data_IF_650109813724
#
_entry.id   IF_650109813724
#
_cell.length_a   1.000
_cell.length_b   1.000
_cell.length_c   1.000
_cell.angle_alpha   90.00
_cell.angle_beta   90.00
_cell.angle_gamma   90.00
#
_symmetry.space_group_name_H-M   'P 1'
#
loop_
_entity.id
_entity.type
_entity.pdbx_description
1 polymer ?
#
# COMPACT_ATOMS: atom_id res chain seq x y z
N UNK A 1 17.44 48.93 20.18
CA UNK A 1 17.41 47.35 19.15
C UNK A 1 16.45 46.64 19.77
N UNK A 2 15.36 46.33 19.38
CA UNK A 2 14.30 45.03 19.72
C UNK A 2 14.81 43.94 18.88
N UNK A 3 14.34 43.50 18.91
CA UNK A 3 14.69 41.71 18.06
C UNK A 3 12.50 41.58 18.69
N UNK A 4 12.01 42.39 17.25
CA UNK A 4 10.13 41.75 17.24
C UNK A 4 10.71 40.72 16.11
N UNK A 5 10.26 39.18 16.69
CA UNK A 5 9.09 38.83 15.90
C UNK A 5 8.59 37.51 16.62
N UNK A 6 7.21 37.57 17.25
CA UNK A 6 6.64 36.30 17.34
C UNK A 6 6.62 35.55 16.20
N UNK A 7 7.10 34.16 16.03
CA UNK A 7 6.69 33.04 15.51
C UNK A 7 5.56 32.26 15.98
N UNK A 8 4.86 32.04 15.25
CA UNK A 8 3.49 31.32 15.85
C UNK A 8 3.94 29.82 15.97
N UNK A 9 3.18 29.39 17.14
CA UNK A 9 3.19 28.46 17.52
C UNK A 9 2.10 27.02 16.67
N UNK A 10 3.22 26.50 15.80
CA UNK A 10 2.49 25.89 14.77
C UNK A 10 2.02 24.45 15.34
N UNK A 11 0.90 23.94 16.61
CA UNK A 11 0.50 23.14 16.85
C UNK A 11 0.10 22.26 16.19
N UNK A 12 0.80 21.34 15.65
CA UNK A 12 0.37 20.14 15.16
C UNK A 12 -0.11 18.81 15.84
N UNK A 13 -1.16 18.79 16.59
CA UNK A 13 -1.58 18.26 17.91
C UNK A 13 -2.12 16.83 16.34
N UNK A 14 -1.11 16.58 15.94
CA UNK A 14 -2.27 15.42 15.04
C UNK A 14 -2.27 14.18 16.22
N UNK A 15 -3.33 13.94 16.41
CA UNK A 15 -3.79 12.61 17.37
C UNK A 15 -3.37 11.51 16.81
N UNK A 16 -1.91 11.01 17.01
CA UNK A 16 -1.97 9.82 16.19
C UNK A 16 -3.10 8.86 17.49
N UNK A 17 -4.04 8.04 17.48
CA UNK A 17 -4.45 7.02 18.22
C UNK A 17 -3.74 6.00 17.98
N UNK A 18 -2.40 5.86 19.39
CA UNK A 18 -1.81 4.79 19.12
C UNK A 18 -3.16 3.38 19.77
N UNK A 19 -2.79 2.72 18.22
CA UNK A 19 -3.50 1.73 18.26
C UNK A 19 -3.27 0.62 19.32
N UNK A 20 -3.96 0.12 19.97
CA UNK A 20 -3.87 -0.90 21.03
C UNK A 20 -3.50 -2.04 20.61
N UNK A 21 -2.46 -2.57 20.66
CA UNK A 21 -1.60 -3.68 20.07
C UNK A 21 -2.26 -4.70 19.42
N UNK A 22 -3.72 -5.65 20.63
CA UNK A 22 -4.37 -5.69 19.56
C UNK A 22 -5.29 -5.55 18.07
N UNK A 23 -5.62 -4.34 17.87
CA UNK A 23 -6.01 -3.72 16.80
C UNK A 23 -5.22 -3.91 15.73
N UNK A 24 -3.77 -3.65 16.41
CA UNK A 24 -2.61 -4.02 15.49
C UNK A 24 -2.16 -5.11 14.77
N UNK A 25 -2.64 -6.04 15.96
CA UNK A 25 -2.24 -7.55 15.54
C UNK A 25 -3.40 -8.38 13.82
N UNK A 26 -4.56 -7.60 14.51
CA UNK A 26 -5.26 -7.79 13.78
C UNK A 26 -5.23 -7.16 12.22
N UNK A 27 -4.32 -6.37 12.44
CA UNK A 27 -4.66 -4.94 10.84
C UNK A 27 -3.30 -5.85 10.07
N UNK A 28 -2.07 -6.13 11.07
CA UNK A 28 -1.31 -7.21 10.42
C UNK A 28 -1.45 -8.63 9.57
N UNK A 29 -2.42 -9.00 10.38
CA UNK A 29 -3.07 -10.57 9.62
C UNK A 29 -4.11 -9.90 8.45
N UNK A 30 -4.68 -9.03 8.41
CA UNK A 30 -5.11 -8.95 7.44
C UNK A 30 -4.26 -7.96 5.88
N UNK A 31 -3.94 -7.00 6.50
CA UNK A 31 -2.30 -7.24 5.55
C UNK A 31 -2.00 -7.98 5.07
N UNK A 32 -1.12 -8.65 5.99
CA UNK A 32 -0.50 -10.23 4.94
C UNK A 32 -1.24 -11.29 4.39
N UNK A 33 -2.56 -11.40 4.64
CA UNK A 33 -3.44 -12.12 3.79
C UNK A 33 -3.53 -11.15 2.43
N UNK A 34 -3.78 -10.02 2.41
CA UNK A 34 -4.24 -8.89 1.58
C UNK A 34 -3.02 -9.16 0.21
N UNK A 35 -1.22 -9.42 1.13
CA UNK A 35 -0.37 -9.56 0.53
C UNK A 35 0.08 -10.80 -0.20
N UNK A 36 -0.65 -11.64 0.49
CA UNK A 36 0.05 -13.39 -0.10
C UNK A 36 -0.99 -13.42 -0.94
N UNK A 37 -2.20 -12.88 -1.11
CA UNK A 37 -3.45 -13.13 -2.09
C UNK A 37 -3.02 -12.60 -3.08
N UNK A 38 -2.34 -11.65 -3.30
CA UNK A 38 -1.69 -10.86 -4.75
C UNK A 38 -1.11 -11.51 -4.61
N UNK A 39 0.20 -12.91 -4.70
CA UNK A 39 1.15 -13.52 -4.95
C UNK A 39 0.77 -14.45 -6.48
N UNK A 40 -0.73 -14.52 -6.48
CA UNK A 40 -1.30 -16.00 -7.60
C UNK A 40 -1.61 -15.16 -8.45
N UNK A 41 -1.15 -15.95 -9.69
CA UNK A 41 -1.67 -15.61 -10.97
C UNK A 41 -3.63 -15.19 -11.15
N UNK A 42 -4.11 -16.59 -10.47
CA UNK A 42 -5.50 -16.07 -10.19
C UNK A 42 -5.79 -14.51 -9.41
N UNK A 43 -5.22 -14.02 -9.12
CA UNK A 43 -5.95 -12.90 -8.19
C UNK A 43 -5.24 -11.75 -8.98
N UNK A 44 -3.60 -12.10 -9.85
CA UNK A 44 -3.66 -10.87 -10.47
C UNK A 44 -3.83 -10.89 -12.06
N UNK A 45 -4.53 -12.16 -12.43
CA UNK A 45 -5.60 -11.77 -13.47
C UNK A 45 -7.02 -11.56 -13.25
N UNK A 46 -7.41 -11.39 -11.82
CA UNK A 46 -8.73 -10.58 -11.98
C UNK A 46 -8.48 -9.27 -11.45
N UNK A 47 -8.73 -8.58 -12.29
CA UNK A 47 -8.86 -6.53 -12.27
C UNK A 47 -9.90 -6.44 -10.92
N UNK A 48 -11.02 -6.90 -10.71
CA UNK A 48 -12.01 -6.77 -9.73
C UNK A 48 -11.43 -6.48 -8.46
N UNK A 49 -10.11 -7.91 -8.41
CA UNK A 49 -10.03 -8.89 -6.81
C UNK A 49 -8.33 -7.36 -6.89
N UNK A 50 -8.13 -6.90 -7.73
CA UNK A 50 -6.54 -6.32 -7.70
C UNK A 50 -7.15 -5.06 -7.31
N UNK A 51 -8.20 -4.67 -7.86
CA UNK A 51 -8.66 -3.16 -7.60
C UNK A 51 -9.56 -3.15 -5.64
N UNK A 52 -9.51 -4.31 -5.15
CA UNK A 52 -9.98 -4.23 -3.86
C UNK A 52 -8.52 -4.13 -3.08
N UNK A 53 -7.46 -4.44 -3.58
CA UNK A 53 -6.20 -4.88 -2.47
C UNK A 53 -5.29 -3.18 -3.00
N UNK A 54 -5.99 -2.91 -3.96
CA UNK A 54 -4.30 -1.86 -3.88
C UNK A 54 -5.70 -0.22 -3.87
N UNK A 55 -5.28 0.68 -3.28
CA UNK A 55 -5.56 1.60 -3.12
C UNK A 55 -5.86 2.73 -3.95
N UNK A 56 -7.37 3.43 -4.36
CA UNK A 56 -7.44 4.47 -5.58
C UNK A 56 -6.11 5.34 -6.36
N UNK A 57 -5.13 5.83 -5.12
CA UNK A 57 -4.46 6.52 -5.25
C UNK A 57 -2.49 6.09 -5.74
N UNK A 58 -2.81 4.40 -5.59
CA UNK A 58 -1.66 4.02 -5.58
C UNK A 58 -0.87 4.30 -6.80
N UNK A 59 0.86 4.18 -6.81
CA UNK A 59 1.51 4.93 -7.01
C UNK A 59 2.93 4.09 -6.77
N UNK A 60 3.77 3.68 -7.77
CA UNK A 60 5.22 2.83 -7.55
C UNK A 60 6.24 3.16 -8.68
N UNK A 61 7.39 3.59 -7.62
CA UNK A 61 8.92 3.96 -8.53
C UNK A 61 9.11 2.52 -9.37
N UNK A 62 9.16 1.72 -9.64
CA UNK A 62 9.60 0.58 -10.47
C UNK A 62 11.19 0.91 -10.50
N UNK A 63 11.85 -0.53 -10.39
CA UNK A 63 13.04 -0.78 -10.60
C UNK A 63 13.73 0.13 -12.17
N UNK A 64 13.60 0.47 -13.12
CA UNK A 64 13.76 0.91 -13.88
C UNK A 64 13.24 3.50 -13.94
N UNK A 65 13.09 2.88 -12.79
CA UNK A 65 12.71 4.41 -12.56
C UNK A 65 11.24 4.85 -13.14
N UNK A 66 10.43 4.24 -13.65
CA UNK A 66 9.49 4.34 -14.61
C UNK A 66 8.28 4.47 -12.65
N UNK A 67 7.12 5.84 -13.31
CA UNK A 67 5.79 5.89 -11.88
C UNK A 67 5.35 4.80 -12.65
N UNK A 68 4.54 3.63 -11.83
CA UNK A 68 3.38 3.15 -12.13
C UNK A 68 2.32 3.69 -11.68
N UNK A 69 1.01 3.50 -12.19
CA UNK A 69 -0.06 4.24 -11.43
C UNK A 69 -0.69 2.82 -10.74
N UNK A 70 -1.80 2.67 -10.27
CA UNK A 70 -3.12 1.54 -10.44
C UNK A 70 -3.34 1.17 -11.72
N UNK A 71 -3.54 2.23 -12.69
CA UNK A 71 -4.40 1.47 -13.86
C UNK A 71 -3.13 0.82 -14.82
N UNK A 72 -1.96 1.06 -14.87
CA UNK A 72 -0.70 0.56 -15.06
C UNK A 72 -0.71 -0.80 -14.72
N UNK A 73 -0.83 -1.49 -12.90
CA UNK A 73 -0.23 -2.09 -12.28
C UNK A 73 -1.54 -3.10 -13.14
N UNK A 74 -2.53 -2.73 -13.45
CA UNK A 74 -3.62 -3.49 -13.51
C UNK A 74 -3.58 -3.95 -15.00
N UNK A 75 -3.35 -3.32 -16.39
CA UNK A 75 -3.11 -3.88 -17.43
C UNK A 75 -1.75 -4.58 -17.11
N UNK A 76 -0.88 -4.60 -17.02
CA UNK A 76 0.11 -5.26 -16.78
C UNK A 76 -0.04 -6.58 -16.17
N UNK A 77 -0.53 -6.70 -14.99
CA UNK A 77 -0.69 -7.77 -14.15
C UNK A 77 -1.93 -8.74 -15.38
N UNK A 78 -3.00 -8.21 -15.64
CA UNK A 78 -3.77 -8.96 -17.23
C UNK A 78 -2.96 -9.79 -17.68
N UNK A 79 -1.84 -9.02 -18.66
CA UNK A 79 -1.63 -9.36 -19.83
C UNK A 79 -0.21 -10.19 -19.13
N UNK A 80 0.32 -10.54 -17.88
CA UNK A 80 1.32 -11.04 -17.80
C UNK A 80 0.92 -12.81 -17.64
N UNK A 81 2.26 -14.04 -18.20
CA UNK A 81 1.83 -15.14 -18.03
C UNK A 81 1.83 -15.63 -16.64
N UNK A 82 0.82 -16.57 -17.00
CA UNK A 82 0.46 -16.87 -15.75
C UNK A 82 1.87 -17.75 -15.13
N UNK A 83 1.92 -17.83 -14.06
CA UNK A 83 2.78 -18.56 -13.15
C UNK A 83 2.72 -19.17 -12.25
N UNK A 84 3.30 -20.19 -11.08
CA UNK A 84 3.36 -20.84 -9.90
C UNK A 84 3.37 -19.50 -8.79
N UNK A 85 2.18 -19.50 -7.92
CA UNK A 85 2.47 -19.39 -6.68
C UNK A 85 3.11 -19.65 -5.78
N UNK A 86 4.05 -18.94 -5.26
CA UNK A 86 5.57 -19.16 -4.58
C UNK A 86 4.91 -19.27 -3.24
N UNK A 87 5.42 -20.19 -2.80
CA UNK A 87 6.06 -20.74 -1.18
C UNK A 87 6.10 -19.74 -0.20
N UNK A 88 5.55 -19.28 1.01
CA UNK A 88 5.75 -17.86 1.71
C UNK A 88 5.74 -18.79 2.79
N UNK A 89 7.10 -18.25 3.74
CA UNK A 89 6.72 -18.71 5.30
C UNK A 89 5.93 -18.30 6.23
N UNK A 90 5.98 -18.55 7.22
CA UNK A 90 4.89 -18.57 7.59
C UNK A 90 5.27 -17.30 9.30
#
# INVERSE_FOLDING_TARGET
MSPSSSDADVSIAETATVATPAVAQDVIAVVRAAEIDLLSSDTRHDARRVRSLLHPDFREIGRSGRMWTRSDVLIELLEEPARRTPETDD
#
